data_IF_015739188730
#
_entry.id   IF_015739188730
#
_cell.length_a   1.000
_cell.length_b   1.000
_cell.length_c   1.000
_cell.angle_alpha   90.00
_cell.angle_beta   90.00
_cell.angle_gamma   90.00
#
_symmetry.space_group_name_H-M   'P 1'
#
loop_
_entity.id
_entity.type
_entity.pdbx_description
1 polymer ?
#
# COMPACT_ATOMS: atom_id res chain seq x y z
N UNK A 1 1.54 5.89 19.79
CA UNK A 1 0.35 4.26 19.38
C UNK A 1 -0.62 4.91 18.56
N UNK A 2 -0.33 4.22 17.08
CA UNK A 2 -1.13 4.66 16.39
C UNK A 2 -1.05 4.40 14.87
N UNK A 3 1.09 4.19 14.73
CA UNK A 3 1.10 3.70 13.18
C UNK A 3 0.65 2.50 12.36
N UNK A 4 0.05 1.42 13.17
CA UNK A 4 -0.54 0.37 12.26
C UNK A 4 -2.00 0.61 11.67
N UNK A 5 -2.44 1.45 12.48
CA UNK A 5 -4.42 1.06 12.42
C UNK A 5 -4.43 2.16 11.85
N UNK A 6 -3.89 3.27 11.35
CA UNK A 6 -3.91 4.37 10.37
C UNK A 6 -3.45 4.12 9.19
N UNK A 7 -2.48 2.90 9.20
CA UNK A 7 -2.11 2.35 7.49
C UNK A 7 -3.05 1.54 7.17
N UNK A 8 -3.88 0.74 8.21
CA UNK A 8 -4.85 0.21 7.46
C UNK A 8 -6.28 0.96 7.30
N UNK A 9 -6.45 1.86 7.61
CA UNK A 9 -7.24 2.86 7.58
C UNK A 9 -6.89 3.48 6.15
N UNK A 10 -6.21 4.30 5.66
CA UNK A 10 -5.45 4.89 4.61
C UNK A 10 -5.64 3.90 3.21
N UNK A 11 -5.10 2.89 3.52
CA UNK A 11 -5.34 1.45 2.81
C UNK A 11 -6.55 1.23 2.29
N UNK A 12 -7.31 1.26 3.16
CA UNK A 12 -8.79 0.32 3.01
C UNK A 12 -9.25 2.23 2.08
N UNK A 13 -9.20 3.12 2.24
CA UNK A 13 -9.91 4.76 2.05
C UNK A 13 -9.15 4.46 0.46
N UNK A 14 -7.59 4.34 0.09
CA UNK A 14 -7.40 4.32 -0.72
C UNK A 14 -8.11 3.12 -1.99
N UNK A 15 -8.10 2.06 -1.17
CA UNK A 15 -8.80 0.82 -2.11
C UNK A 15 -10.51 1.44 -2.61
N UNK A 16 -10.93 1.83 -2.04
CA UNK A 16 -12.55 2.53 -1.72
C UNK A 16 -12.54 3.30 -2.75
N UNK A 17 -11.79 4.44 -2.92
CA UNK A 17 -11.03 5.32 -4.18
C UNK A 17 -10.86 4.91 -5.24
N UNK A 18 -10.07 3.85 -5.35
CA UNK A 18 -9.81 3.32 -7.08
C UNK A 18 -11.46 2.82 -7.35
N UNK A 19 -11.50 1.59 -6.41
CA UNK A 19 -12.78 0.76 -7.17
C UNK A 19 -14.05 2.17 -7.51
N UNK A 20 -14.58 3.50 -6.81
CA UNK A 20 -14.68 4.53 -7.04
C UNK A 20 -14.66 5.17 -8.72
N UNK A 21 -13.46 4.95 -8.68
CA UNK A 21 -13.14 5.24 -10.01
C UNK A 21 -13.23 4.36 -11.17
N UNK A 22 -13.45 3.02 -11.02
CA UNK A 22 -13.83 2.01 -11.80
C UNK A 22 -12.98 1.20 -11.94
N UNK A 23 -11.59 0.87 -11.27
CA UNK A 23 -10.33 0.08 -11.29
C UNK A 23 -11.22 -0.91 -10.19
N UNK A 24 -10.32 -2.24 -11.08
CA UNK A 24 -10.37 -3.89 -10.09
C UNK A 24 -9.36 -3.62 -9.48
N UNK A 25 -9.18 -3.48 -7.92
CA UNK A 25 -7.93 -3.60 -7.30
C UNK A 25 -7.10 -4.93 -7.32
N UNK A 26 -6.04 -5.28 -7.56
CA UNK A 26 -5.59 -6.74 -7.17
C UNK A 26 -5.37 -6.69 -5.93
N UNK A 27 -4.21 -5.95 -5.35
CA UNK A 27 -3.27 -5.33 -4.63
C UNK A 27 -2.96 -4.20 -3.73
N UNK A 28 -3.13 -3.59 -2.51
CA UNK A 28 -2.45 -2.13 -2.22
C UNK A 28 -2.14 -2.49 -0.68
N UNK A 29 -0.97 -2.58 -0.81
CA UNK A 29 0.08 -2.81 0.39
C UNK A 29 1.00 -2.04 0.86
N UNK A 30 1.45 -1.86 2.36
CA UNK A 30 2.45 -1.16 2.54
C UNK A 30 3.62 -1.86 3.07
N UNK A 31 4.56 -2.05 2.46
CA UNK A 31 6.09 -3.31 2.11
C UNK A 31 6.90 -2.57 3.02
N UNK A 32 8.28 -3.48 3.38
CA UNK A 32 9.47 -2.85 3.98
C UNK A 32 10.39 -3.05 2.23
N UNK A 33 11.48 -1.82 1.54
CA UNK A 33 11.41 -1.41 0.71
C UNK A 33 12.49 -2.35 0.35
N UNK A 34 13.04 -2.69 1.17
CA UNK A 34 14.49 -3.98 1.17
C UNK A 34 14.10 -5.48 1.12
N UNK A 35 13.22 -5.08 2.37
CA UNK A 35 12.60 -7.34 2.39
C UNK A 35 10.98 -7.27 1.56
N UNK A 36 10.92 -6.31 0.68
CA UNK A 36 9.11 -6.71 0.44
C UNK A 36 8.49 -7.20 1.38
N UNK A 37 8.78 -7.33 2.90
CA UNK A 37 7.77 -7.98 3.77
C UNK A 37 6.49 -6.96 4.01
N UNK A 38 5.26 -7.05 4.14
CA UNK A 38 4.03 -6.51 4.34
C UNK A 38 4.17 -6.08 5.69
N UNK A 39 3.70 -4.56 5.95
CA UNK A 39 3.48 -3.91 6.84
C UNK A 39 2.41 -4.84 8.50
N UNK A 40 3.50 -4.78 9.60
CA UNK A 40 2.88 -5.70 10.31
C UNK A 40 2.86 -7.35 10.42
N UNK A 41 3.63 -7.63 9.71
CA UNK A 41 4.09 -9.19 9.91
C UNK A 41 5.55 -8.91 11.09
N UNK A 42 5.38 -7.98 11.64
CA UNK A 42 6.59 -8.44 13.23
C UNK A 42 8.02 -7.79 12.73
N UNK A 43 8.65 -7.28 11.59
CA UNK A 43 9.67 -7.32 11.11
C UNK A 43 9.82 -5.64 10.34
N UNK A 44 8.87 -5.10 10.40
CA UNK A 44 8.87 -3.52 9.47
C UNK A 44 9.33 -2.73 10.94
N UNK A 45 10.45 -2.33 11.09
CA UNK A 45 11.53 -1.06 12.02
C UNK A 45 10.67 -0.07 11.64
N UNK A 46 10.60 0.74 12.72
CA UNK A 46 9.64 2.24 11.93
C UNK A 46 10.75 3.00 10.91
N UNK A 47 11.87 2.85 11.20
CA UNK A 47 12.96 4.05 10.68
C UNK A 47 13.33 3.49 9.41
N UNK A 48 12.55 2.11 8.85
CA UNK A 48 12.88 1.60 7.29
C UNK A 48 12.37 2.39 6.23
N UNK A 49 13.10 2.57 5.09
CA UNK A 49 12.48 3.13 3.95
C UNK A 49 11.42 1.92 3.71
N UNK A 50 10.40 2.48 3.61
CA UNK A 50 8.66 1.64 2.97
C UNK A 50 8.41 2.37 1.43
N UNK A 51 7.78 1.07 0.66
CA UNK A 51 7.19 1.51 -0.27
C UNK A 51 5.39 1.02 -0.54
N UNK A 52 4.79 1.56 -0.54
CA UNK A 52 3.86 1.62 -1.23
C UNK A 52 3.58 0.59 -2.42
N UNK A 53 2.98 -0.34 -2.70
CA UNK A 53 2.97 -1.19 -3.78
C UNK A 53 1.46 -1.34 -3.92
N UNK A 54 0.85 -1.06 -5.15
CA UNK A 54 -0.35 -0.92 -5.72
C UNK A 54 -0.54 -1.51 -6.88
N UNK A 55 -1.36 -2.44 -7.52
CA UNK A 55 -1.29 -3.05 -8.58
C UNK A 55 -3.50 -2.73 -8.72
N UNK A 56 -3.52 -2.70 -10.12
CA UNK A 56 -5.10 -2.27 -10.46
C UNK A 56 -5.19 -2.61 -12.01
N UNK A 57 -6.68 -2.82 -12.16
CA UNK A 57 -7.19 -3.15 -13.45
C UNK A 57 -8.02 -2.07 -13.95
N UNK A 58 -7.65 -1.75 -14.93
CA UNK A 58 -9.26 -1.25 -15.83
C UNK A 58 -9.30 -1.49 -16.86
N UNK A 59 -10.82 -2.32 -16.94
CA UNK A 59 -11.07 -3.09 -17.85
C UNK A 59 -10.03 -4.31 -18.26
N UNK A 60 -9.15 -4.33 -19.42
CA UNK A 60 -8.04 -5.10 -19.77
C UNK A 60 -6.73 -4.75 -19.19
N UNK A 61 -6.59 -3.66 -18.97
CA UNK A 61 -5.26 -3.34 -18.87
C UNK A 61 -4.71 -3.00 -17.07
N UNK A 62 -3.88 -3.37 -16.74
CA UNK A 62 -3.52 -3.62 -15.68
C UNK A 62 -2.00 -2.97 -15.38
N UNK A 63 -2.35 -1.94 -14.34
CA UNK A 63 -1.60 -1.04 -14.01
C UNK A 63 -0.94 -0.98 -12.43
N UNK A 64 0.40 -1.24 -12.40
CA UNK A 64 1.14 -1.35 -11.21
C UNK A 64 2.21 -0.36 -10.96
N UNK A 65 2.02 0.23 -10.09
CA UNK A 65 2.63 1.32 -9.50
C UNK A 65 3.13 1.14 -7.70
N UNK A 66 4.61 1.71 -7.61
CA UNK A 66 4.86 1.38 -6.45
C UNK A 66 5.63 2.98 -5.93
N UNK A 67 5.51 3.55 -4.47
CA UNK A 67 5.59 5.07 -4.02
C UNK A 67 6.47 4.43 -3.11
N UNK A 68 7.26 5.44 -3.14
CA UNK A 68 8.31 5.44 -1.50
C UNK A 68 7.56 6.31 -0.64
N UNK A 69 7.41 5.72 0.49
CA UNK A 69 6.99 6.81 1.88
C UNK A 69 8.13 7.23 2.42
N UNK A 70 8.19 8.36 2.64
CA UNK A 70 8.79 9.49 3.06
C UNK A 70 8.25 9.20 4.60
N UNK A 71 9.34 8.92 5.66
CA UNK A 71 8.46 9.34 7.36
C UNK A 71 8.58 10.77 7.13
N UNK A 72 7.29 11.57 7.59
CA UNK A 72 7.47 13.30 7.78
C UNK A 72 7.42 13.50 9.18
#
# INVERSE_FOLDING_TARGET
FGRGEDVASVLADARATLTAAGFEVDYLELADAETLTPHGSGDTAPDRPRRLLAAARMGSTRLIDNIAVMDG
#
